data_IF_018272911861
#
_entry.id   IF_018272911861
#
_cell.length_a   1.000
_cell.length_b   1.000
_cell.length_c   1.000
_cell.angle_alpha   90.00
_cell.angle_beta   90.00
_cell.angle_gamma   90.00
#
_symmetry.space_group_name_H-M   'P 1'
#
loop_
_entity.id
_entity.type
_entity.pdbx_description
1 polymer ?
#
# COMPACT_ATOMS: atom_id res chain seq x y z
N UNK A 1 67.83 -47.97 14.47
CA UNK A 1 67.28 -47.13 15.36
C UNK A 1 66.96 -46.41 14.16
N UNK A 2 65.84 -46.05 13.60
CA UNK A 2 65.30 -45.34 12.64
C UNK A 2 64.38 -44.42 12.94
N UNK A 3 64.90 -42.91 13.36
CA UNK A 3 64.06 -41.71 13.57
C UNK A 3 62.81 -41.58 12.69
N UNK A 4 61.82 -41.06 13.02
CA UNK A 4 60.78 -40.70 11.85
C UNK A 4 60.25 -39.59 12.76
N UNK A 5 60.70 -38.21 12.01
CA UNK A 5 60.08 -37.46 11.73
C UNK A 5 59.12 -36.66 11.85
N UNK A 6 57.85 -36.92 12.54
CA UNK A 6 56.46 -36.74 11.87
C UNK A 6 56.57 -34.97 11.71
N UNK A 7 56.16 -34.51 10.56
CA UNK A 7 56.37 -33.20 10.01
C UNK A 7 54.80 -32.56 10.72
N UNK A 8 54.52 -31.97 11.48
CA UNK A 8 53.74 -31.47 12.50
C UNK A 8 53.18 -30.52 11.38
N UNK A 9 53.11 -30.28 10.34
CA UNK A 9 53.03 -28.82 9.31
C UNK A 9 51.48 -28.94 8.56
N UNK A 10 50.97 -30.11 8.68
CA UNK A 10 49.53 -30.45 7.73
C UNK A 10 48.29 -30.20 8.83
N UNK A 11 48.27 -29.55 10.10
CA UNK A 11 47.07 -29.80 11.41
C UNK A 11 46.85 -28.26 11.75
N UNK A 12 47.10 -27.25 10.30
CA UNK A 12 46.90 -26.16 11.10
C UNK A 12 45.89 -25.59 9.33
N UNK A 13 45.54 -26.53 8.73
CA UNK A 13 44.59 -25.81 7.66
C UNK A 13 43.19 -26.37 7.96
N UNK A 14 42.79 -27.13 8.42
CA UNK A 14 41.24 -27.47 8.18
C UNK A 14 40.26 -26.91 9.67
N UNK A 15 40.75 -25.54 9.95
CA UNK A 15 39.74 -24.60 10.74
C UNK A 15 39.25 -23.09 10.05
N UNK A 16 39.52 -23.16 9.06
CA UNK A 16 38.61 -22.24 8.38
C UNK A 16 38.14 -22.95 7.47
N UNK A 17 36.99 -23.31 8.00
CA UNK A 17 35.36 -23.14 7.87
C UNK A 17 34.89 -21.81 8.08
N UNK A 18 34.72 -21.48 7.11
CA UNK A 18 34.28 -19.97 6.89
C UNK A 18 32.76 -20.08 7.42
N UNK A 19 32.53 -19.31 8.42
CA UNK A 19 31.53 -19.20 8.86
C UNK A 19 31.20 -17.78 7.99
N UNK A 20 30.43 -18.47 6.63
CA UNK A 20 29.84 -17.62 6.33
C UNK A 20 28.23 -17.51 6.93
N UNK A 21 28.11 -16.99 7.84
CA UNK A 21 27.03 -16.59 8.59
C UNK A 21 26.68 -15.28 7.55
N UNK A 22 25.71 -16.44 6.63
CA UNK A 22 24.84 -15.40 5.69
C UNK A 22 23.65 -14.98 7.05
N UNK A 23 24.29 -13.89 7.21
CA UNK A 23 23.10 -13.32 8.09
C UNK A 23 21.81 -12.68 6.93
N UNK A 24 20.97 -13.74 7.66
CA UNK A 24 19.67 -13.92 6.84
C UNK A 24 19.05 -12.27 6.82
N UNK A 25 19.00 -11.89 5.95
CA UNK A 25 18.68 -10.89 5.97
C UNK A 25 16.67 -10.65 6.59
N UNK A 26 17.00 -9.48 8.01
CA UNK A 26 15.39 -10.15 8.55
C UNK A 26 14.55 -9.70 7.49
N UNK A 27 13.74 -9.88 7.68
CA UNK A 27 12.01 -9.82 6.49
C UNK A 27 11.54 -8.67 7.13
N UNK A 28 11.42 -7.42 5.99
CA UNK A 28 10.47 -6.69 6.54
C UNK A 28 9.11 -6.82 6.84
N UNK A 29 8.45 -6.25 8.40
CA UNK A 29 7.27 -7.17 8.26
C UNK A 29 6.15 -6.19 7.94
N UNK A 30 5.68 -6.31 7.10
CA UNK A 30 4.09 -5.41 6.15
C UNK A 30 3.31 -5.99 7.05
N UNK A 31 2.11 -4.38 7.40
CA UNK A 31 0.70 -4.99 7.32
C UNK A 31 0.08 -4.62 5.83
N UNK A 32 -1.12 -5.37 5.23
CA UNK A 32 -2.24 -4.65 4.12
C UNK A 32 -3.66 -4.47 5.31
N UNK A 33 -3.97 -3.66 5.15
CA UNK A 33 -5.37 -3.11 5.56
C UNK A 33 -6.15 -3.06 4.62
N UNK A 34 -7.48 -3.50 4.58
CA UNK A 34 -8.00 -3.65 3.51
C UNK A 34 -10.02 -3.92 4.17
N UNK A 35 -10.85 -4.24 3.71
CA UNK A 35 -11.91 -4.90 3.85
C UNK A 35 -13.14 -3.98 3.90
N UNK A 36 -13.12 -3.18 3.07
CA UNK A 36 -14.02 -1.96 2.72
C UNK A 36 -13.50 -0.88 1.40
N UNK A 37 -14.41 -0.99 0.29
CA UNK A 37 -13.98 -0.36 -1.08
C UNK A 37 -14.58 0.02 -1.97
N UNK A 38 -14.87 0.63 -2.85
CA UNK A 38 -15.66 0.84 -3.87
C UNK A 38 -15.12 -0.20 -5.15
N UNK A 39 -14.31 -0.35 -5.34
CA UNK A 39 -13.16 -1.35 -6.09
C UNK A 39 -13.07 -2.41 -5.40
N UNK A 40 -13.18 -3.86 -6.50
CA UNK A 40 -12.26 -5.09 -6.33
C UNK A 40 -10.78 -4.75 -5.05
N UNK A 41 -11.06 -4.78 -4.08
CA UNK A 41 -10.55 -4.86 -2.83
C UNK A 41 -9.99 -5.98 -2.48
N UNK A 42 -10.85 -7.27 -2.38
CA UNK A 42 -10.32 -8.89 -2.39
C UNK A 42 -8.99 -9.08 -3.49
N UNK A 43 -9.39 -8.60 -4.69
CA UNK A 43 -8.68 -9.30 -5.62
C UNK A 43 -7.23 -8.00 -5.59
N UNK A 44 -7.38 -7.02 -5.38
CA UNK A 44 -6.18 -6.02 -5.35
C UNK A 44 -5.34 -6.62 -4.19
N UNK A 45 -5.94 -6.72 -2.75
CA UNK A 45 -5.48 -7.27 -1.88
C UNK A 45 -4.27 -8.44 -1.85
N UNK A 46 -5.01 -9.60 -3.12
CA UNK A 46 -4.28 -11.08 -3.10
C UNK A 46 -3.05 -10.53 -4.03
N UNK A 47 -2.98 -9.46 -5.19
CA UNK A 47 -1.78 -8.94 -5.82
C UNK A 47 -1.20 -8.29 -5.19
N UNK A 48 -1.07 -7.48 -4.12
CA UNK A 48 0.00 -6.97 -3.34
C UNK A 48 0.57 -7.69 -2.72
N UNK A 49 0.02 -8.95 -1.88
CA UNK A 49 0.59 -9.56 -1.36
C UNK A 49 1.52 -10.32 -1.66
N UNK A 50 0.47 -10.79 -3.07
CA UNK A 50 1.51 -11.77 -4.24
C UNK A 50 2.90 -11.39 -4.16
N UNK A 51 2.89 -10.03 -4.76
CA UNK A 51 3.77 -9.03 -5.35
C UNK A 51 4.55 -8.40 -4.19
N UNK A 52 4.32 -8.60 -2.85
CA UNK A 52 5.50 -8.33 -1.89
C UNK A 52 5.63 -9.27 -1.69
N UNK A 53 5.38 -10.83 -1.62
CA UNK A 53 6.34 -12.02 -1.48
C UNK A 53 6.90 -12.54 -1.81
N UNK A 54 6.71 -11.99 -3.61
CA UNK A 54 7.79 -12.35 -4.06
C UNK A 54 8.83 -12.11 -4.24
N UNK A 55 8.82 -10.85 -3.42
CA UNK A 55 9.86 -10.29 -3.35
C UNK A 55 11.20 -11.23 -2.89
N UNK A 56 10.84 -11.90 -1.81
CA UNK A 56 11.52 -12.58 -0.78
C UNK A 56 12.05 -11.47 0.45
N UNK A 57 11.59 -10.35 0.49
CA UNK A 57 11.99 -9.40 1.59
C UNK A 57 11.07 -9.11 2.73
N UNK A 58 10.03 -9.26 2.46
CA UNK A 58 9.02 -8.81 3.83
C UNK A 58 8.17 -10.24 3.74
N UNK A 59 7.63 -10.44 5.05
CA UNK A 59 6.89 -10.72 5.90
C UNK A 59 4.68 -9.99 5.52
N UNK A 60 4.15 -11.05 5.29
CA UNK A 60 2.95 -10.14 5.10
C UNK A 60 1.40 -10.08 5.73
N UNK A 61 0.95 -9.76 6.19
CA UNK A 61 -0.33 -9.80 7.21
C UNK A 61 -0.93 -9.27 6.76
N UNK A 62 -2.28 -9.54 7.03
CA UNK A 62 -3.48 -8.75 6.50
C UNK A 62 -4.11 -8.67 7.01
N UNK A 63 -5.00 -7.57 7.98
CA UNK A 63 -6.06 -7.07 8.81
C UNK A 63 -7.37 -6.64 8.10
N UNK A 64 -8.58 -7.63 7.73
CA UNK A 64 -9.42 -7.21 7.20
C UNK A 64 -10.43 -6.35 8.46
N UNK A 65 -10.74 -5.20 8.13
CA UNK A 65 -11.56 -4.25 8.86
C UNK A 65 -12.97 -5.17 8.58
N UNK A 66 -13.69 -4.74 9.95
CA UNK A 66 -14.83 -5.58 10.19
C UNK A 66 -16.23 -5.58 9.31
N UNK A 67 -16.58 -6.80 9.00
CA UNK A 67 -17.35 -6.40 7.60
C UNK A 67 -18.96 -6.06 7.80
N UNK A 68 -19.41 -5.30 7.27
CA UNK A 68 -20.67 -4.95 7.67
C UNK A 68 -22.03 -5.24 6.43
N UNK A 69 -23.37 -5.49 6.73
CA UNK A 69 -24.13 -5.70 5.50
C UNK A 69 -24.01 -5.07 4.61
N UNK A 70 -23.95 -4.01 4.46
CA UNK A 70 -23.98 -2.79 3.33
C UNK A 70 -22.54 -2.70 2.27
N UNK A 71 -21.82 -4.25 2.18
CA UNK A 71 -20.71 -4.34 0.95
C UNK A 71 -21.15 -3.83 -0.40
N UNK A 72 -21.78 -2.93 -1.08
CA UNK A 72 -21.95 -2.51 -2.27
C UNK A 72 -20.52 -2.97 -3.06
N UNK A 73 -20.56 -3.79 -4.17
CA UNK A 73 -20.12 -3.06 -5.40
C UNK A 73 -18.88 -4.47 -5.54
N UNK A 74 -18.56 -5.29 -4.65
CA UNK A 74 -17.78 -7.06 -4.86
C UNK A 74 -18.30 -7.27 -6.52
N UNK A 75 -17.12 -7.23 -7.34
CA UNK A 75 -17.32 -8.16 -8.35
C UNK A 75 -16.71 -9.54 -8.02
N UNK A 76 -17.23 -10.78 -8.43
CA UNK A 76 -16.09 -11.47 -8.29
C UNK A 76 -15.56 -11.95 -9.15
N UNK A 77 -14.37 -12.92 -8.98
CA UNK A 77 -13.57 -13.19 -10.18
C UNK A 77 -13.69 -13.40 -11.40
N UNK A 78 -13.53 -12.99 -12.55
CA UNK A 78 -13.77 -13.31 -13.68
C UNK A 78 -13.74 -15.03 -14.09
N UNK A 79 -14.02 -15.66 -15.13
CA UNK A 79 -13.97 -16.82 -15.04
C UNK A 79 -12.46 -17.31 -15.58
N UNK A 80 -11.91 -16.87 -16.02
CA UNK A 80 -10.35 -16.93 -16.73
C UNK A 80 -9.41 -16.48 -15.53
N UNK A 81 -10.30 -15.68 -14.37
CA UNK A 81 -9.13 -15.67 -12.88
C UNK A 81 -8.06 -16.50 -12.39
N UNK A 82 -7.13 -16.26 -11.92
CA UNK A 82 -5.94 -17.72 -11.01
C UNK A 82 -6.91 -18.25 -10.15
N UNK A 83 -6.58 -19.18 -10.13
CA UNK A 83 -7.18 -20.12 -8.83
C UNK A 83 -7.15 -19.58 -7.53
N UNK A 84 -6.06 -18.81 -6.91
CA UNK A 84 -5.92 -17.91 -5.65
C UNK A 84 -6.70 -16.71 -5.51
N UNK A 85 -7.16 -16.37 -6.91
CA UNK A 85 -7.91 -15.30 -6.90
C UNK A 85 -9.70 -15.55 -6.35
N UNK A 86 -9.86 -17.13 -7.57
CA UNK A 86 -11.19 -17.62 -6.69
C UNK A 86 -11.84 -17.97 -5.28
N UNK A 87 -10.57 -18.41 -4.61
CA UNK A 87 -10.29 -18.95 -3.52
C UNK A 87 -10.78 -18.13 -2.08
N UNK A 88 -9.45 -16.54 -2.34
CA UNK A 88 -9.88 -15.40 -1.60
C UNK A 88 -11.27 -14.76 -1.65
N UNK A 89 -11.88 -14.86 -3.39
CA UNK A 89 -12.97 -14.59 -3.38
C UNK A 89 -13.86 -15.17 -2.21
N UNK A 90 -13.96 -16.61 -2.52
CA UNK A 90 -14.75 -17.52 -1.78
C UNK A 90 -14.76 -17.31 -0.40
N UNK A 91 -13.49 -16.90 0.45
CA UNK A 91 -13.16 -16.48 1.87
C UNK A 91 -13.99 -15.49 2.11
N UNK A 92 -13.70 -14.30 1.44
CA UNK A 92 -14.43 -13.79 1.40
C UNK A 92 -16.07 -13.32 1.26
N UNK A 93 -16.65 -14.28 0.67
CA UNK A 93 -18.02 -14.32 1.01
C UNK A 93 -18.28 -15.40 1.69
N UNK A 94 -17.32 -16.27 2.45
CA UNK A 94 -17.91 -17.04 3.60
C UNK A 94 -17.73 -15.57 4.86
N UNK A 95 -16.55 -15.10 4.84
CA UNK A 95 -17.00 -13.86 5.84
C UNK A 95 -18.05 -13.13 5.77
N UNK A 96 -18.47 -12.36 4.86
CA UNK A 96 -19.55 -11.41 4.72
C UNK A 96 -20.76 -12.16 5.13
N UNK A 97 -20.96 -13.59 4.58
CA UNK A 97 -22.32 -14.09 4.98
C UNK A 97 -22.03 -14.28 6.37
N UNK A 98 -21.20 -14.29 7.49
CA UNK A 98 -20.64 -14.14 8.64
C UNK A 98 -21.50 -13.70 9.25
N UNK A 99 -20.87 -12.18 8.59
CA UNK A 99 -21.21 -10.85 9.13
C UNK A 99 -22.72 -10.63 9.13
N UNK A 100 -22.96 -11.13 7.61
CA UNK A 100 -24.79 -10.92 7.66
C UNK A 100 -25.33 -11.70 9.05
N UNK A 101 -25.54 -12.54 9.69
CA UNK A 101 -26.08 -12.86 10.47
C UNK A 101 -25.73 -12.48 12.02
N UNK A 102 -24.64 -11.54 12.20
CA UNK A 102 -24.42 -11.15 13.41
C UNK A 102 -25.25 -9.88 13.76
N UNK A 103 -25.41 -9.49 15.03
CA UNK A 103 -26.55 -8.63 15.11
C UNK A 103 -25.81 -7.22 14.99
N UNK A 104 -26.56 -5.61 15.02
CA UNK A 104 -26.35 -4.74 14.71
C UNK A 104 -25.04 -3.99 16.25
N UNK A 105 -25.39 -4.45 17.51
CA UNK A 105 -24.33 -4.18 18.25
C UNK A 105 -23.44 -4.76 18.48
N UNK A 106 -23.25 -6.38 18.40
CA UNK A 106 -21.89 -6.66 18.00
C UNK A 106 -20.97 -6.54 17.21
N UNK A 107 -21.62 -5.88 16.05
CA UNK A 107 -20.83 -5.00 15.05
C UNK A 107 -20.05 -3.80 14.93
N UNK A 108 -20.94 -3.45 15.79
CA UNK A 108 -20.74 -1.66 16.73
C UNK A 108 -19.21 -1.69 17.76
N UNK A 109 -19.32 -3.21 18.73
CA UNK A 109 -18.30 -3.51 19.34
C UNK A 109 -17.35 -3.60 18.39
N UNK A 110 -17.27 -4.77 17.62
CA UNK A 110 -16.22 -5.07 17.00
C UNK A 110 -15.19 -3.96 16.52
N UNK A 111 -16.42 -3.05 16.03
CA UNK A 111 -15.88 -1.79 15.04
C UNK A 111 -15.15 -0.95 15.63
N UNK A 112 -15.35 -0.90 17.37
CA UNK A 112 -14.65 -0.15 18.58
C UNK A 112 -13.31 -0.66 18.93
N UNK A 113 -13.53 -1.86 19.00
CA UNK A 113 -12.41 -2.73 18.91
C UNK A 113 -11.20 -3.50 18.27
N UNK A 114 -11.38 -3.12 17.02
CA UNK A 114 -10.70 -3.02 15.74
C UNK A 114 -9.61 -2.34 15.92
N UNK A 115 -8.55 -2.36 15.79
CA UNK A 115 -7.34 -1.55 15.89
C UNK A 115 -5.76 -2.61 15.38
N UNK A 116 -5.56 -2.21 13.83
CA UNK A 116 -4.71 -3.19 13.19
C UNK A 116 -3.09 -2.25 13.02
N UNK A 117 -3.28 -1.29 13.97
CA UNK A 117 -1.79 -0.62 14.55
C UNK A 117 -0.95 -1.13 15.76
N UNK A 118 -0.42 -2.52 15.45
CA UNK A 118 -0.04 -3.36 16.60
C UNK A 118 1.51 -2.60 17.17
N UNK A 119 2.02 -2.23 16.33
CA UNK A 119 2.93 -2.06 16.50
C UNK A 119 4.21 -2.79 16.08
N UNK A 120 3.89 -3.96 15.33
CA UNK A 120 4.41 -5.16 14.69
C UNK A 120 5.46 -4.91 13.79
N UNK A 121 4.97 -4.06 12.97
CA UNK A 121 5.24 -3.96 11.01
C UNK A 121 5.68 -2.32 11.02
N UNK A 122 6.29 -2.57 9.94
CA UNK A 122 7.18 -1.48 9.64
C UNK A 122 7.02 -0.86 8.79
N UNK A 123 5.60 -1.41 8.01
CA UNK A 123 4.79 -0.72 7.03
C UNK A 123 3.16 -1.14 6.84
N UNK A 124 2.74 -0.16 6.82
CA UNK A 124 1.34 -0.25 6.62
C UNK A 124 0.90 0.10 4.66
N UNK A 125 0.11 -1.10 4.26
CA UNK A 125 -0.18 -0.84 2.83
C UNK A 125 -1.91 -0.85 2.68
N UNK A 126 -2.49 0.39 2.92
CA UNK A 126 -3.65 0.65 3.03
C UNK A 126 -4.30 0.54 1.41
N UNK A 127 -5.10 -0.69 1.64
CA UNK A 127 -6.28 -0.85 0.20
C UNK A 127 -8.21 -0.45 0.96
N UNK A 128 -8.14 0.78 1.65
CA UNK A 128 -9.27 0.60 2.40
C UNK A 128 -9.85 2.32 2.04
N UNK A 129 -11.31 2.09 1.96
CA UNK A 129 -12.17 3.29 1.55
C UNK A 129 -13.68 3.05 1.98
N UNK A 130 -13.77 2.77 3.49
CA UNK A 130 -14.91 2.54 4.24
C UNK A 130 -15.56 3.65 5.19
N UNK A 131 -16.24 2.99 5.81
CA UNK A 131 -16.35 3.46 7.44
C UNK A 131 -15.11 4.06 8.04
N UNK A 132 -15.94 5.17 8.55
CA UNK A 132 -14.85 5.81 9.66
C UNK A 132 -14.26 4.59 10.69
N UNK A 133 -12.51 4.85 11.07
CA UNK A 133 -12.46 4.10 12.25
C UNK A 133 -12.58 4.71 13.64
N UNK A 134 -12.57 4.15 14.25
CA UNK A 134 -12.81 4.28 16.35
C UNK A 134 -11.65 5.66 16.03
N UNK A 135 -11.70 5.93 17.18
CA UNK A 135 -10.72 7.17 17.34
C UNK A 135 -9.44 6.81 17.89
N UNK A 136 -9.37 5.65 18.84
CA UNK A 136 -8.23 5.12 19.10
C UNK A 136 -7.69 4.35 18.35
N UNK A 137 -8.34 4.01 17.24
CA UNK A 137 -7.39 3.31 15.86
C UNK A 137 -7.05 4.81 14.84
N UNK A 138 -7.64 5.37 14.73
CA UNK A 138 -6.88 6.36 14.29
C UNK A 138 -5.56 7.47 14.72
N UNK A 139 -5.80 7.46 16.53
CA UNK A 139 -4.69 7.96 16.89
C UNK A 139 -3.59 6.67 16.57
N UNK A 140 -3.91 5.91 17.08
CA UNK A 140 -2.67 4.80 16.72
C UNK A 140 -2.07 4.85 15.46
N UNK A 141 -3.17 5.23 14.67
CA UNK A 141 -2.88 5.31 12.83
C UNK A 141 -1.58 6.02 12.94
N UNK A 142 -1.71 7.66 13.27
CA UNK A 142 -1.06 8.65 13.70
C UNK A 142 0.34 8.27 14.08
N UNK A 143 0.20 7.70 15.12
CA UNK A 143 1.10 7.49 16.19
C UNK A 143 2.08 6.80 15.51
N UNK A 144 1.78 5.60 14.77
CA UNK A 144 2.57 4.56 13.73
C UNK A 144 3.58 5.68 12.86
N UNK A 145 2.74 6.20 12.36
CA UNK A 145 3.44 7.03 11.47
C UNK A 145 4.87 8.32 11.96
N UNK A 146 4.20 8.81 13.20
CA UNK A 146 5.36 9.60 13.68
C UNK A 146 6.19 8.81 14.35
N UNK A 147 5.96 7.44 14.65
CA UNK A 147 7.31 7.16 15.07
C UNK A 147 7.93 6.10 13.89
N UNK A 148 8.10 6.84 12.61
CA UNK A 148 8.53 6.51 11.40
C UNK A 148 8.10 5.10 10.88
N UNK A 149 6.58 4.55 11.00
CA UNK A 149 6.05 3.34 10.51
C UNK A 149 6.27 4.42 8.80
N UNK A 150 6.31 3.07 7.93
CA UNK A 150 5.54 3.48 6.67
C UNK A 150 4.02 3.49 6.17
N UNK A 151 3.49 4.57 5.38
CA UNK A 151 1.83 4.17 4.60
C UNK A 151 2.25 4.48 3.67
N UNK A 152 1.38 3.23 2.85
CA UNK A 152 1.49 3.47 1.37
C UNK A 152 0.22 2.84 1.06
N UNK A 153 -0.62 3.95 -0.10
CA UNK A 153 -1.78 3.81 0.06
C UNK A 153 -2.44 3.45 -1.43
N UNK A 154 -3.16 2.42 -1.43
CA UNK A 154 -3.68 1.95 -2.81
C UNK A 154 -4.86 2.49 -3.30
N UNK A 155 -4.83 3.47 -4.72
CA UNK A 155 -5.77 3.56 -5.33
C UNK A 155 -7.01 4.67 -4.31
N UNK A 156 -8.04 3.85 -4.35
CA UNK A 156 -9.30 4.82 -3.36
C UNK A 156 -8.85 4.49 -1.81
N UNK A 157 -7.83 3.92 -1.43
CA UNK A 157 -7.68 5.13 -0.08
C UNK A 157 -7.41 6.51 0.28
N UNK A 158 -6.78 6.59 -1.18
CA UNK A 158 -7.01 8.55 -1.19
C UNK A 158 -8.33 8.92 -0.91
N UNK A 159 -9.20 8.44 -1.23
CA UNK A 159 -10.46 8.95 -1.29
C UNK A 159 -11.12 8.95 0.37
N UNK A 160 -10.59 8.03 1.17
CA UNK A 160 -11.16 7.53 2.79
C UNK A 160 -11.11 8.84 3.71
N UNK A 161 -11.65 8.75 4.49
CA UNK A 161 -11.45 9.73 5.89
C UNK A 161 -11.48 11.20 5.79
N UNK A 162 -12.29 11.83 4.84
CA UNK A 162 -12.32 13.10 4.27
C UNK A 162 -12.04 14.19 5.01
N UNK A 163 -12.74 13.78 6.46
CA UNK A 163 -13.02 14.81 7.92
C UNK A 163 -11.65 14.34 8.59
N UNK A 164 -11.28 13.59 8.28
CA UNK A 164 -9.79 13.70 9.33
C UNK A 164 -8.60 14.35 9.08
N UNK A 165 -8.03 15.12 9.81
CA UNK A 165 -7.33 16.33 9.35
C UNK A 165 -5.80 15.79 8.85
N UNK A 166 -5.55 15.00 10.27
CA UNK A 166 -3.95 14.10 10.25
C UNK A 166 -4.25 13.28 9.33
N UNK A 167 -5.35 12.51 8.56
CA UNK A 167 -4.85 11.54 7.93
C UNK A 167 -4.53 12.49 6.31
N UNK A 168 -5.44 13.86 6.06
CA UNK A 168 -5.02 14.47 4.79
C UNK A 168 -3.32 14.91 4.81
N UNK A 169 -3.10 14.68 6.09
CA UNK A 169 -1.51 15.75 6.27
C UNK A 169 -0.67 14.46 5.86
N UNK A 170 -1.02 13.33 7.03
CA UNK A 170 -0.33 12.04 6.03
C UNK A 170 0.04 11.66 4.61
N UNK A 171 -1.51 11.64 4.04
CA UNK A 171 -1.45 11.66 2.48
C UNK A 171 -1.08 12.44 1.47
N UNK A 172 -0.87 13.56 2.30
CA UNK A 172 -0.69 15.12 1.22
C UNK A 172 -1.65 15.26 -0.01
N UNK A 173 -2.13 14.39 -0.54
CA UNK A 173 -3.32 14.69 -1.59
C UNK A 173 -4.09 13.48 -1.53
N UNK A 174 -5.28 13.85 -1.82
CA UNK A 174 -6.51 12.97 -1.98
C UNK A 174 -7.86 13.35 -2.57
N UNK A 175 -8.26 12.06 -3.04
CA UNK A 175 -9.61 12.74 -3.79
C UNK A 175 -10.38 13.77 -3.27
N UNK A 176 -10.59 15.48 -3.13
CA UNK A 176 -11.13 16.17 -2.56
C UNK A 176 -12.15 16.99 -3.02
N UNK A 177 -12.96 17.52 -3.16
CA UNK A 177 -13.69 18.71 -3.78
C UNK A 177 -12.57 19.96 -3.74
N UNK A 178 -13.25 21.09 -4.64
CA UNK A 178 -12.60 22.23 -5.34
C UNK A 178 -12.07 22.98 -3.96
N UNK A 179 -12.73 23.15 -3.03
CA UNK A 179 -12.24 24.06 -2.07
C UNK A 179 -11.50 23.31 -0.88
N UNK A 180 -10.90 22.09 -1.02
CA UNK A 180 -9.94 21.50 -0.01
C UNK A 180 -8.55 21.24 -0.39
N UNK A 181 -7.73 22.63 0.21
CA UNK A 181 -6.50 22.38 -0.23
C UNK A 181 -6.08 22.64 -1.49
N UNK A 182 -4.77 22.47 -1.75
CA UNK A 182 -4.22 22.92 -2.74
C UNK A 182 -4.03 21.63 -4.03
N UNK A 183 -4.43 22.06 -4.86
CA UNK A 183 -3.80 21.08 -6.11
C UNK A 183 -2.40 20.94 -7.08
N UNK A 184 -1.56 20.15 -6.95
CA UNK A 184 -0.23 20.13 -7.22
C UNK A 184 -1.01 19.42 -8.60
N UNK A 185 0.15 20.41 -9.91
CA UNK A 185 0.43 19.71 -10.89
C UNK A 185 1.86 19.52 -11.65
N UNK A 186 2.31 19.08 -12.54
CA UNK A 186 3.24 19.35 -13.14
C UNK A 186 3.68 19.99 -14.29
N UNK A 187 4.08 20.83 -14.20
CA UNK A 187 4.75 21.94 -15.18
C UNK A 187 5.97 21.66 -16.32
N UNK A 188 5.42 21.02 -17.40
CA UNK A 188 6.67 20.11 -18.04
C UNK A 188 8.02 20.78 -18.84
N UNK A 189 7.68 22.16 -19.20
CA UNK A 189 8.23 23.05 -19.47
C UNK A 189 9.83 23.14 -18.60
N UNK A 190 8.95 23.58 -17.74
CA UNK A 190 9.64 24.05 -16.41
C UNK A 190 10.48 23.40 -15.50
N UNK A 191 10.03 21.80 -15.26
CA UNK A 191 10.43 20.61 -14.74
C UNK A 191 10.57 20.28 -13.09
N UNK A 192 9.17 21.49 -13.13
CA UNK A 192 9.22 21.51 -11.66
C UNK A 192 6.92 21.69 -11.21
N UNK A 193 6.89 21.01 -10.01
CA UNK A 193 5.58 20.98 -9.81
C UNK A 193 4.99 22.39 -9.48
N UNK A 194 3.86 23.00 -9.35
CA UNK A 194 3.03 23.79 -9.50
C UNK A 194 2.14 23.61 -8.35
N UNK A 195 1.45 24.77 -7.91
CA UNK A 195 0.14 24.92 -7.58
C UNK A 195 -0.72 24.88 -8.64
N UNK A 196 -2.01 24.31 -8.67
CA UNK A 196 -2.68 24.46 -10.24
C UNK A 196 -4.30 25.59 -9.92
N UNK A 197 -5.57 24.90 -10.58
CA UNK A 197 -6.35 25.72 -10.20
C UNK A 197 -6.79 25.27 -8.81
N UNK A 198 -7.66 26.51 -8.22
CA UNK A 198 -8.26 27.15 -7.49
C UNK A 198 -9.72 26.11 -7.94
N UNK A 199 -10.19 25.37 -8.36
CA UNK A 199 -12.03 25.46 -8.34
C UNK A 199 -12.37 24.43 -9.24
N UNK A 200 -11.22 23.31 -9.20
CA UNK A 200 -11.08 21.98 -10.25
C UNK A 200 -11.57 21.06 -8.86
N UNK A 201 -12.60 20.18 -8.61
CA UNK A 201 -12.40 18.82 -7.84
C UNK A 201 -11.60 17.58 -8.56
N UNK A 202 -11.23 17.08 -7.56
CA UNK A 202 -10.60 15.58 -8.00
C UNK A 202 -11.35 14.73 -8.82
N UNK A 203 -11.27 14.44 -9.92
CA UNK A 203 -11.47 13.16 -11.08
C UNK A 203 -10.50 12.15 -11.65
N UNK A 204 -11.20 11.55 -12.76
CA UNK A 204 -10.61 10.60 -13.83
C UNK A 204 -10.92 10.99 -14.86
N UNK A 205 -10.13 10.83 -16.13
CA UNK A 205 -10.96 10.78 -17.51
C UNK A 205 -11.46 9.04 -17.94
N UNK A 206 -11.81 9.07 -19.34
CA UNK A 206 -12.56 7.91 -19.36
C UNK A 206 -10.74 6.52 -19.24
N UNK A 207 -10.90 5.41 -19.01
CA UNK A 207 -10.34 4.28 -18.71
C UNK A 207 -9.15 4.33 -19.92
N UNK A 208 -7.91 4.79 -19.86
CA UNK A 208 -6.96 4.70 -21.33
C UNK A 208 -5.33 4.55 -20.77
N UNK A 209 -4.45 3.88 -21.70
CA UNK A 209 -3.14 3.71 -21.42
C UNK A 209 -2.47 4.93 -21.34
N UNK A 210 -1.73 5.09 -20.45
CA UNK A 210 -0.80 6.50 -20.18
C UNK A 210 0.43 6.19 -19.80
N UNK A 211 1.59 7.27 -19.95
CA UNK A 211 2.77 7.31 -19.82
C UNK A 211 2.98 7.87 -18.80
N UNK A 212 3.81 6.79 -18.13
CA UNK A 212 4.36 8.00 -16.58
C UNK A 212 5.74 8.04 -17.01
N UNK A 213 5.88 9.29 -16.09
CA UNK A 213 7.26 9.73 -16.28
C UNK A 213 8.26 9.77 -15.36
N UNK A 214 9.25 9.80 -14.90
CA UNK A 214 9.84 9.65 -13.46
C UNK A 214 10.62 10.95 -13.43
N UNK A 215 10.84 11.57 -11.96
CA UNK A 215 10.67 13.05 -11.69
C UNK A 215 11.81 13.21 -10.97
N UNK A 216 11.95 11.65 -10.03
CA UNK A 216 13.18 11.72 -9.17
C UNK A 216 14.12 10.46 -9.32
N UNK A 217 14.86 10.92 -10.24
CA UNK A 217 15.84 9.35 -10.81
C UNK A 217 16.56 9.22 -9.51
N UNK A 218 17.20 9.86 -8.46
CA UNK A 218 18.13 9.49 -7.88
C UNK A 218 17.37 8.84 -6.22
N UNK A 219 16.22 9.18 -6.22
CA UNK A 219 15.01 8.96 -5.63
C UNK A 219 15.48 7.26 -5.29
N UNK A 220 15.29 6.82 -3.71
CA UNK A 220 15.30 5.38 -3.34
C UNK A 220 14.20 4.35 -4.11
N UNK A 221 13.09 5.24 -3.63
CA UNK A 221 12.02 4.57 -4.54
C UNK A 221 12.22 3.96 -6.35
N UNK A 222 12.80 5.09 -6.82
CA UNK A 222 12.51 5.11 -8.25
C UNK A 222 13.76 4.51 -8.83
N UNK A 223 15.08 3.52 -7.70
CA UNK A 223 16.13 3.06 -8.28
C UNK A 223 15.10 1.79 -9.09
N UNK A 224 16.02 1.33 -10.00
CA UNK A 224 15.87 0.46 -11.05
C UNK A 224 14.49 0.51 -11.94
N UNK A 225 14.01 1.63 -11.80
CA UNK A 225 12.59 1.79 -12.59
C UNK A 225 12.90 2.88 -13.93
N UNK A 226 12.11 2.17 -15.20
CA UNK A 226 12.40 2.72 -15.83
C UNK A 226 12.27 4.21 -16.17
N UNK A 227 13.32 5.37 -16.96
CA UNK A 227 12.51 6.54 -16.51
C UNK A 227 11.39 6.83 -17.33
N UNK A 228 10.82 6.03 -17.76
CA UNK A 228 9.22 6.35 -18.48
C UNK A 228 8.59 4.54 -18.81
N UNK A 229 7.61 4.68 -18.81
CA UNK A 229 6.67 3.50 -18.79
C UNK A 229 4.99 3.68 -19.53
N UNK A 230 4.99 2.79 -20.18
CA UNK A 230 3.43 2.90 -20.43
C UNK A 230 2.65 1.84 -19.62
N UNK A 231 1.28 2.90 -19.07
CA UNK A 231 0.92 2.12 -17.99
C UNK A 231 -0.52 1.25 -18.49
N UNK A 232 -1.09 0.36 -18.28
CA UNK A 232 -2.03 -0.45 -18.69
C UNK A 232 -3.36 0.58 -19.29
N UNK A 233 -4.52 -0.09 -19.43
CA UNK A 233 -5.48 0.85 -19.56
C UNK A 233 -6.40 0.80 -18.49
N UNK A 234 -6.31 1.98 -17.47
CA UNK A 234 -6.77 2.47 -16.18
C UNK A 234 -7.35 3.80 -16.24
N UNK A 235 -8.01 3.59 -14.75
CA UNK A 235 -8.23 5.38 -14.54
C UNK A 235 -7.01 6.00 -13.66
N UNK A 236 -6.65 7.49 -14.21
CA UNK A 236 -5.40 8.29 -14.09
C UNK A 236 -6.48 9.25 -13.37
N UNK A 237 -6.64 9.00 -12.03
CA UNK A 237 -6.73 10.12 -11.18
C UNK A 237 -5.85 11.63 -11.39
N UNK A 238 -6.72 13.12 -11.34
CA UNK A 238 -6.32 14.04 -11.62
C UNK A 238 -7.19 14.84 -10.72
N UNK A 239 -6.52 16.33 -10.58
CA UNK A 239 -7.00 17.10 -9.44
C UNK A 239 -7.01 16.90 -8.43
N UNK A 240 -5.99 16.03 -7.75
CA UNK A 240 -6.27 15.75 -6.03
C UNK A 240 -5.58 16.71 -5.21
N UNK A 241 -6.33 16.55 -4.03
CA UNK A 241 -6.20 17.81 -3.46
C UNK A 241 -6.01 17.64 -2.11
N UNK A 242 -5.08 18.64 -1.10
CA UNK A 242 -5.02 18.17 -0.09
C UNK A 242 -3.91 19.56 0.41
N UNK A 243 -3.37 19.31 1.81
CA UNK A 243 -2.75 20.42 2.54
C UNK A 243 -1.24 20.28 1.45
N UNK A 244 -0.90 19.12 0.85
CA UNK A 244 -0.18 19.74 0.02
C UNK A 244 1.76 19.61 0.29
N UNK A 245 1.79 19.28 1.95
CA UNK A 245 2.97 19.39 2.68
C UNK A 245 3.89 19.00 2.70
N UNK A 246 5.33 19.04 2.17
CA UNK A 246 6.81 18.27 2.13
C UNK A 246 6.33 17.10 1.21
N UNK A 247 6.15 17.37 0.28
CA UNK A 247 6.02 16.33 -0.95
C UNK A 247 6.71 16.13 -1.96
N UNK A 248 7.37 15.34 -1.95
CA UNK A 248 8.40 14.76 -3.26
C UNK A 248 7.59 14.04 -4.36
N UNK A 249 7.61 14.89 -5.31
CA UNK A 249 6.90 14.30 -6.75
C UNK A 249 7.80 13.64 -7.10
N UNK A 250 7.10 12.23 -7.26
CA UNK A 250 8.57 10.74 -7.58
C UNK A 250 8.39 10.47 -9.29
N UNK A 251 6.92 10.67 -9.51
CA UNK A 251 6.47 10.79 -11.22
C UNK A 251 5.52 11.52 -11.77
N UNK A 252 5.19 11.67 -12.91
CA UNK A 252 4.07 12.34 -13.07
C UNK A 252 3.14 11.52 -14.71
N UNK A 253 2.06 11.61 -14.94
CA UNK A 253 1.27 11.25 -15.68
C UNK A 253 0.69 12.34 -16.39
N UNK A 254 -0.19 12.47 -17.62
CA UNK A 254 -0.93 13.48 -18.57
C UNK A 254 -2.30 12.32 -18.44
N UNK A 255 -3.47 12.56 -17.59
CA UNK A 255 -4.62 12.54 -17.47
C UNK A 255 -5.58 13.30 -19.01
N UNK A 256 -6.25 12.40 -20.00
CA UNK A 256 -6.77 13.34 -20.48
C UNK A 256 -8.31 13.36 -19.58
N UNK A 257 -8.64 14.21 -19.75
CA UNK A 257 -9.64 14.94 -19.07
C UNK A 257 -11.17 14.83 -19.61
N UNK A 258 -11.32 14.27 -21.32
CA UNK A 258 -12.08 13.84 -22.06
C UNK A 258 -12.98 12.43 -22.10
#
# INVERSE_FOLDING_TARGET
>A
MISIKLNFKYWLTLLFVCKFCLAQEKLIPVLIVDGQNNHDWVSTTDSIEATLRSTGRFTVEIDTAPQTKSIKGIRGPKADAPNYLKESYKNFRRIQQGAEKEDKESQEEEWKNWNPFTGRHQAVVLNYNGREWAQETKESAVEFVRQGGGLVLVHAANNAFRNWDAYNEMIGLGWRPANFGDCIKWEVLKNKPYVACVDCSSGHGSRHPFQVNVRQLDHPIMKDIPTTWMHGKDELYHNMRGPANNLTILSSAYSNPK
#
